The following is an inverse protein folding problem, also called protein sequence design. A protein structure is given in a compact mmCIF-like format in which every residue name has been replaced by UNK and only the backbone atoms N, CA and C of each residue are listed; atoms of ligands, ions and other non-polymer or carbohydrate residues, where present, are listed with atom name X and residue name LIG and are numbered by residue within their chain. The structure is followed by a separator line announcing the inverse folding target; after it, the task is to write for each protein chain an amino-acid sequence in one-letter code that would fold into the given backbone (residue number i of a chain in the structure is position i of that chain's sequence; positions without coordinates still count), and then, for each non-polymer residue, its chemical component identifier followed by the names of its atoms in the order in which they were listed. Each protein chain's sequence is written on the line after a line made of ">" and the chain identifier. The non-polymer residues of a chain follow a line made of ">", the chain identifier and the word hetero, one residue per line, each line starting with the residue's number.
data_IF_271593099201
#
_entry.id   IF_271593099201
#
_cell.length_a   1.000
_cell.length_b   1.000
_cell.length_c   1.000
_cell.angle_alpha   90.00
_cell.angle_beta   90.00
_cell.angle_gamma   90.00
#
_symmetry.space_group_name_H-M   'P 1'
#
loop_
_entity.id
_entity.type
_entity.pdbx_description
1 polymer ?
#
# COMPACT_ATOMS: atom_id res chain seq x y z
N UNK A 1 9.81 3.03 12.23
CA UNK A 1 10.37 4.30 12.29
C UNK A 1 9.36 5.14 11.48
N UNK A 2 9.28 6.32 11.63
CA UNK A 2 8.42 6.85 10.96
C UNK A 2 8.54 7.28 9.45
N UNK A 3 9.85 7.15 8.80
CA UNK A 3 10.14 6.82 7.51
C UNK A 3 9.50 5.36 6.89
N UNK A 4 9.94 4.48 7.73
CA UNK A 4 8.61 3.04 7.24
C UNK A 4 7.13 3.77 6.99
N UNK A 5 6.63 4.16 7.66
CA UNK A 5 5.38 4.74 7.97
C UNK A 5 5.19 5.51 6.90
N UNK A 6 5.77 6.58 6.38
CA UNK A 6 5.52 7.36 5.28
C UNK A 6 5.56 6.59 3.94
N UNK A 7 6.72 5.70 3.91
CA UNK A 7 6.63 4.98 2.68
C UNK A 7 5.54 3.71 2.35
N UNK A 8 4.98 3.44 3.42
CA UNK A 8 3.63 2.43 3.32
C UNK A 8 2.67 3.54 3.12
N UNK A 9 2.17 5.09 3.31
CA UNK A 9 1.42 5.85 3.33
C UNK A 9 1.62 6.08 1.73
N UNK A 10 3.04 6.30 1.50
CA UNK A 10 3.25 6.55 -0.38
C UNK A 10 2.65 5.30 -1.06
N UNK A 11 3.15 4.60 -0.90
CA UNK A 11 2.60 2.87 -1.38
C UNK A 11 1.31 2.94 -1.91
N UNK A 12 0.51 2.84 -0.82
CA UNK A 12 -0.76 3.07 -0.05
C UNK A 12 -2.10 3.62 -1.50
N UNK A 13 -1.34 5.26 -0.86
CA UNK A 13 -2.08 5.79 -2.20
C UNK A 13 -1.38 6.00 -3.53
N UNK A 14 -0.51 5.62 -4.13
CA UNK A 14 0.35 5.98 -5.66
C UNK A 14 0.19 4.58 -6.26
N UNK A 15 0.54 3.12 -5.33
CA UNK A 15 0.75 1.94 -5.62
C UNK A 15 -0.99 0.75 -5.92
N UNK A 16 -1.50 1.18 -5.23
CA UNK A 16 -2.67 0.35 -5.14
C UNK A 16 -3.65 1.11 -5.22
N UNK A 17 -5.17 0.09 -5.08
CA UNK A 17 -6.41 0.83 -5.85
C UNK A 17 -7.10 1.16 -4.51
N UNK A 18 -5.86 1.60 -3.03
CA UNK A 18 -6.93 2.26 -2.09
C UNK A 18 -8.19 3.08 -2.56
N UNK A 19 -7.38 4.19 -2.68
CA UNK A 19 -8.00 5.28 -2.80
C UNK A 19 -9.96 5.42 -4.13
N UNK A 20 -9.56 4.38 -4.79
CA UNK A 20 -10.41 3.74 -5.65
C UNK A 20 -11.51 3.56 -4.83
N UNK A 21 -11.20 2.10 -3.94
CA UNK A 21 -11.87 1.31 -3.18
C UNK A 21 -12.37 2.36 -1.93
N UNK A 22 -11.99 3.46 -1.58
CA UNK A 22 -12.91 4.19 -0.47
C UNK A 22 -13.90 5.26 -1.46
N UNK A 23 -13.30 5.08 -2.39
CA UNK A 23 -14.66 5.90 -2.97
C UNK A 23 -15.60 5.23 -3.91
N UNK A 24 -15.78 3.82 -3.66
CA UNK A 24 -16.37 3.23 -4.61
C UNK A 24 -17.38 2.60 -2.86
N UNK A 25 -17.19 3.16 -1.41
CA UNK A 25 -17.80 2.76 -0.54
C UNK A 25 -17.29 1.71 0.68
N UNK A 26 -16.13 1.41 0.06
CA UNK A 26 -15.71 0.38 0.52
C UNK A 26 -14.74 0.76 2.09
N UNK A 27 -15.40 0.30 3.11
CA UNK A 27 -14.97 0.43 5.07
C UNK A 27 -13.48 0.50 4.25
N UNK A 28 -12.36 1.59 5.19
CA UNK A 28 -11.12 1.53 5.35
C UNK A 28 -10.45 0.80 6.14
N UNK A 29 -11.38 0.00 6.60
CA UNK A 29 -10.66 -1.91 7.07
C UNK A 29 -10.38 -2.65 6.33
N UNK A 30 -11.35 -2.56 5.24
CA UNK A 30 -11.65 -3.66 4.47
C UNK A 30 -10.76 -3.15 3.07
N UNK A 31 -10.59 -2.15 2.82
CA UNK A 31 -10.04 -1.49 2.04
C UNK A 31 -8.62 -1.69 2.37
N UNK A 32 -7.80 -1.41 3.38
CA UNK A 32 -6.50 -2.04 4.02
C UNK A 32 -6.12 -3.41 4.15
N UNK A 33 -7.36 -4.19 4.29
CA UNK A 33 -7.13 -5.83 4.06
C UNK A 33 -6.83 -6.00 2.66
N UNK A 34 -7.37 -5.66 1.85
CA UNK A 34 -7.30 -6.28 0.44
C UNK A 34 -6.46 -5.77 -0.41
N UNK A 35 -5.88 -4.18 0.25
CA UNK A 35 -4.16 -3.65 -0.60
C UNK A 35 -3.13 -4.41 0.07
N UNK A 36 -2.98 -5.45 1.43
CA UNK A 36 -2.03 -5.76 2.21
C UNK A 36 -1.32 -6.29 1.35
N UNK A 37 -1.50 -7.38 0.41
CA UNK A 37 -0.29 -7.88 -0.23
C UNK A 37 0.14 -7.33 -1.47
N UNK A 38 -0.18 -6.24 -2.29
CA UNK A 38 -0.06 -5.30 -2.86
C UNK A 38 1.79 -4.31 -2.28
N UNK A 39 0.92 -4.35 -0.73
CA UNK A 39 2.14 -3.40 -0.37
C UNK A 39 3.43 -4.07 0.25
N UNK A 40 2.63 -4.90 0.74
CA UNK A 40 4.01 -6.08 1.09
C UNK A 40 5.01 -6.33 -0.57
N UNK A 41 4.17 -6.97 -1.32
CA UNK A 41 4.84 -6.84 -2.28
C UNK A 41 5.84 -6.13 -2.80
N UNK A 42 5.37 -4.80 -2.82
CA UNK A 42 6.30 -3.32 -2.98
C UNK A 42 7.27 -3.06 -2.41
N UNK A 43 7.30 -3.33 -1.03
CA UNK A 43 8.08 -3.33 -0.14
C UNK A 43 9.18 -4.04 -0.15
N UNK A 44 8.81 -5.23 -0.70
CA UNK A 44 9.62 -6.68 -0.92
C UNK A 44 10.86 -6.60 -2.41
N UNK A 45 10.25 -5.51 -3.32
CA UNK A 45 10.74 -4.89 -4.23
C UNK A 45 11.69 -3.89 -4.07
N UNK A 46 11.54 -3.05 -3.21
CA UNK A 46 12.28 -2.12 -2.56
C UNK A 46 13.30 -2.87 -1.74
N UNK A 47 12.87 -3.65 -1.24
CA UNK A 47 14.37 -4.10 -0.66
C UNK A 47 15.47 -5.29 -1.60
N UNK A 48 15.08 -5.89 -2.92
CA UNK A 48 15.48 -6.37 -4.11
C UNK A 48 16.72 -5.59 -4.32
N UNK A 49 18.37 -6.02 -4.43
CA UNK A 49 19.19 -5.02 -5.13
C UNK A 49 18.97 -5.17 -6.37
N UNK A 50 18.57 -3.82 -7.22
CA UNK A 50 18.58 -4.02 -8.53
C UNK A 50 19.73 -4.88 -9.25
N UNK A 51 19.28 -5.37 -10.40
CA UNK A 51 20.10 -6.31 -11.15
C UNK A 51 20.91 -5.62 -12.09
#
# INVERSE_FOLDING_TARGET
>A
NAITLAVVASVRHLDTDYDRLLMSGVPRMSARDRIRATIDAKLTEFRRPPR
#
